data_IF_449587389669
#
_entry.id   IF_449587389669
#
_cell.length_a   1.000
_cell.length_b   1.000
_cell.length_c   1.000
_cell.angle_alpha   90.00
_cell.angle_beta   90.00
_cell.angle_gamma   90.00
#
_symmetry.space_group_name_H-M   'P 1'
#
loop_
_entity.id
_entity.type
_entity.pdbx_description
1 polymer ?
#
# COMPACT_ATOMS: atom_id res chain seq x y z
N UNK A 1 -3.13 9.28 -16.90
CA UNK A 1 -2.43 8.76 -15.49
C UNK A 1 -2.94 8.46 -14.70
N UNK A 2 -3.69 7.38 -13.88
CA UNK A 2 -4.56 7.35 -12.28
C UNK A 2 -3.29 7.96 -11.84
N UNK A 3 -2.79 8.75 -11.24
CA UNK A 3 -1.69 8.90 -9.63
C UNK A 3 -2.54 8.10 -8.39
N UNK A 4 -1.55 6.99 -8.09
CA UNK A 4 -1.49 6.18 -6.90
C UNK A 4 -1.95 6.90 -5.97
N UNK A 5 -1.36 8.10 -5.39
CA UNK A 5 -1.20 9.46 -4.61
C UNK A 5 -2.57 9.94 -4.16
N UNK A 6 -3.16 10.04 -5.89
CA UNK A 6 -4.67 11.02 -6.03
C UNK A 6 -5.97 9.74 -5.13
N UNK A 7 -5.44 8.65 -5.83
CA UNK A 7 -6.51 7.48 -5.43
C UNK A 7 -6.34 7.24 -4.11
N UNK A 8 -5.12 7.28 -3.46
CA UNK A 8 -5.44 6.30 -2.20
C UNK A 8 -5.56 7.05 -1.34
N UNK A 9 -5.47 8.81 -1.33
CA UNK A 9 -5.39 9.71 -0.21
C UNK A 9 -7.52 10.04 0.10
N UNK A 10 -8.03 9.28 -0.74
CA UNK A 10 -9.50 9.76 -0.33
C UNK A 10 -9.82 8.13 -0.02
N UNK A 11 -9.14 7.47 0.28
CA UNK A 11 -9.14 6.15 1.15
C UNK A 11 -9.16 6.58 2.79
N UNK A 12 -8.15 7.34 3.09
CA UNK A 12 -7.65 7.64 4.27
C UNK A 12 -8.32 8.81 4.83
N UNK A 13 -9.25 9.66 4.42
CA UNK A 13 -10.57 10.12 5.08
C UNK A 13 -11.38 9.34 5.63
N UNK A 14 -11.40 8.19 5.43
CA UNK A 14 -12.50 7.07 6.09
C UNK A 14 -11.51 6.51 7.51
N UNK A 15 -12.07 6.82 8.43
CA UNK A 15 -11.12 6.93 10.14
C UNK A 15 -11.13 5.61 10.73
N UNK A 16 -12.22 4.34 10.06
CA UNK A 16 -12.94 2.88 10.41
C UNK A 16 -11.74 2.16 9.30
N UNK A 17 -11.01 1.48 10.04
CA UNK A 17 -10.76 0.08 9.23
C UNK A 17 -11.19 -0.75 9.05
N UNK A 18 -11.56 -1.52 8.62
CA UNK A 18 -13.16 -2.63 8.25
C UNK A 18 -12.81 -3.40 7.02
N UNK A 19 -13.56 -4.24 6.97
CA UNK A 19 -13.74 -5.23 5.72
C UNK A 19 -13.59 -4.57 4.45
N UNK A 20 -15.03 -4.08 4.71
CA UNK A 20 -15.35 -2.44 3.18
C UNK A 20 -13.84 -1.73 3.16
N UNK A 21 -13.18 -1.12 3.58
CA UNK A 21 -12.24 -0.35 3.71
C UNK A 21 -10.78 -1.47 3.30
N UNK A 22 -11.02 -2.15 3.02
CA UNK A 22 -9.54 -3.48 2.43
C UNK A 22 -10.38 -3.44 1.24
N UNK A 23 -10.97 -4.40 0.67
CA UNK A 23 -11.74 -4.89 -0.41
C UNK A 23 -11.78 -3.11 -1.01
N UNK A 24 -12.34 -1.86 -0.83
CA UNK A 24 -11.99 -0.63 -1.54
C UNK A 24 -10.71 -0.50 -1.94
N UNK A 25 -9.74 -0.59 -0.77
CA UNK A 25 -8.17 -0.62 -0.91
C UNK A 25 -7.91 -1.47 -2.27
N UNK A 26 -8.22 -2.80 -2.09
CA UNK A 26 -7.91 -3.99 -3.08
C UNK A 26 -8.20 -3.37 -5.03
N UNK A 27 -9.56 -3.20 -4.74
CA UNK A 27 -10.29 -2.51 -6.18
C UNK A 27 -9.18 -1.01 -6.71
N UNK A 28 -9.04 -0.32 -5.70
CA UNK A 28 -8.10 1.10 -5.76
C UNK A 28 -6.82 1.06 -6.43
N UNK A 29 -6.18 -0.32 -5.59
CA UNK A 29 -4.53 -0.84 -5.86
C UNK A 29 -4.50 -1.86 -7.59
N UNK A 30 -5.68 -2.38 -7.71
CA UNK A 30 -5.93 -2.85 -8.96
C UNK A 30 -6.24 -2.01 -10.16
N UNK A 31 -7.02 -0.79 -9.92
CA UNK A 31 -7.49 0.15 -10.77
C UNK A 31 -6.17 0.96 -11.32
N UNK A 32 -4.85 0.93 -10.49
CA UNK A 32 -3.89 1.41 -10.97
C UNK A 32 -2.61 0.76 -10.60
N UNK A 33 -3.02 -0.43 -11.60
CA UNK A 33 -2.06 -1.22 -12.56
C UNK A 33 -0.60 -2.31 -11.95
N UNK A 34 -1.43 -2.20 -10.36
CA UNK A 34 -0.29 -2.94 -9.23
C UNK A 34 -0.67 -4.80 -9.79
N UNK A 35 -1.83 -4.66 -10.53
CA UNK A 35 -2.25 -6.13 -10.66
C UNK A 35 -2.39 -7.27 -9.61
N UNK A 36 -3.98 -8.08 -9.68
CA UNK A 36 -4.68 -9.11 -8.64
C UNK A 36 -3.35 -9.71 -8.17
N UNK A 37 -2.85 -10.32 -8.13
CA UNK A 37 -1.96 -11.33 -7.10
C UNK A 37 -1.21 -10.39 -6.50
N UNK A 38 -0.44 -9.15 -6.75
CA UNK A 38 0.13 -8.53 -6.02
C UNK A 38 -0.73 -7.42 -4.93
N UNK A 39 -1.66 -7.05 -5.10
CA UNK A 39 -2.67 -6.62 -4.52
C UNK A 39 -3.44 -7.24 -3.49
N UNK A 40 -3.87 -8.64 -4.00
CA UNK A 40 -4.60 -9.96 -2.73
C UNK A 40 -3.63 -9.90 -1.97
N UNK A 41 -2.32 -9.76 -1.91
CA UNK A 41 -0.94 -10.35 -1.40
C UNK A 41 -0.77 -9.30 -0.30
N UNK A 42 -1.10 -8.27 -0.83
CA UNK A 42 -0.76 -6.93 0.06
C UNK A 42 -1.50 -6.84 1.20
N UNK A 43 -2.86 -7.14 0.65
CA UNK A 43 -4.48 -6.70 1.51
C UNK A 43 -3.94 -7.85 2.70
N UNK A 44 -3.61 -8.95 2.20
CA UNK A 44 -3.68 -9.99 3.13
C UNK A 44 -2.50 -9.88 4.01
N UNK A 45 -1.35 -9.56 3.75
CA UNK A 45 -0.60 -9.01 5.10
C UNK A 45 -0.93 -7.38 5.94
N UNK A 46 -1.54 -6.80 5.13
CA UNK A 46 -2.22 -5.84 5.86
C UNK A 46 -3.23 -6.37 6.86
N UNK A 47 -3.73 -6.71 6.41
CA UNK A 47 -4.78 -7.57 7.04
C UNK A 47 -4.21 -7.87 8.37
N UNK A 48 -3.30 -8.94 8.41
CA UNK A 48 -2.75 -9.55 9.67
C UNK A 48 -1.71 -8.37 10.63
N UNK A 49 -1.19 -7.56 10.23
CA UNK A 49 -0.52 -6.20 10.95
C UNK A 49 -1.49 -6.02 11.42
N UNK A 50 -3.03 -5.28 11.03
CA UNK A 50 -3.85 -4.56 11.65
C UNK A 50 -4.38 -5.61 12.99
N UNK A 51 -4.27 -6.75 12.37
CA UNK A 51 -4.76 -7.78 13.83
C UNK A 51 -3.76 -7.90 14.64
N UNK A 52 -2.64 -7.88 14.16
CA UNK A 52 -1.47 -8.02 15.10
C UNK A 52 -1.10 -6.70 16.43
N UNK A 53 -0.99 -5.65 15.34
CA UNK A 53 -1.12 -4.47 16.16
C UNK A 53 -2.13 -3.63 16.75
N UNK A 54 -3.39 -4.53 16.33
CA UNK A 54 -4.70 -3.57 16.55
C UNK A 54 -5.24 -2.40 16.21
N UNK A 55 -4.38 -2.47 14.73
CA UNK A 55 -4.68 -1.16 14.08
C UNK A 55 -6.36 -0.86 13.89
N UNK A 56 -6.98 0.08 14.24
CA UNK A 56 -8.18 0.59 13.89
C UNK A 56 -8.65 2.07 13.34
N UNK A 57 -7.69 2.44 13.23
CA UNK A 57 -7.10 4.04 12.42
C UNK A 57 -6.90 3.48 11.12
N UNK A 58 -7.21 4.29 9.81
CA UNK A 58 -6.63 4.35 8.84
C UNK A 58 -5.48 5.20 8.58
N UNK A 59 -4.98 5.85 9.93
CA UNK A 59 -3.58 6.83 9.57
C UNK A 59 -2.54 5.93 9.97
N UNK A 60 -2.52 5.05 10.81
CA UNK A 60 -1.56 4.37 11.59
C UNK A 60 -1.37 3.11 10.35
N UNK A 61 -2.40 2.48 9.83
CA UNK A 61 -2.56 1.89 8.69
C UNK A 61 -1.71 2.12 7.34
N UNK A 62 -1.50 3.57 6.91
CA UNK A 62 -0.97 4.20 5.79
C UNK A 62 0.68 4.17 6.16
N UNK A 63 1.10 3.80 7.20
CA UNK A 63 2.20 4.00 7.46
C UNK A 63 3.32 2.52 7.31
N UNK A 64 2.09 1.30 7.65
CA UNK A 64 2.52 -0.27 7.51
C UNK A 64 2.17 -0.34 6.09
N UNK A 65 1.10 0.13 5.52
CA UNK A 65 1.34 -0.12 3.81
C UNK A 65 2.40 0.54 3.30
N UNK A 66 2.96 1.76 3.13
CA UNK A 66 4.28 2.12 2.65
C UNK A 66 5.13 1.43 2.81
N UNK A 67 5.39 0.99 4.50
CA UNK A 67 6.25 0.36 4.54
C UNK A 67 6.35 -1.14 3.78
N UNK A 68 5.16 -1.86 4.34
CA UNK A 68 5.23 -3.67 3.41
C UNK A 68 5.40 -3.37 1.54
N UNK A 69 4.99 -1.85 0.83
CA UNK A 69 5.02 -1.66 -0.34
C UNK A 69 6.95 -1.33 -0.50
N UNK A 70 7.47 -0.36 0.13
CA UNK A 70 8.67 -0.11 0.30
C UNK A 70 9.62 -1.21 0.55
N UNK A 71 9.36 -2.36 1.44
CA UNK A 71 10.07 -3.65 1.49
C UNK A 71 9.40 -4.35 0.03
N UNK A 72 8.77 -4.34 -0.62
CA UNK A 72 8.21 -5.56 -1.91
C UNK A 72 8.69 -4.89 -2.48
N UNK A 73 8.73 -3.60 -3.32
CA UNK A 73 9.64 -3.04 -4.20
C UNK A 73 11.38 -3.02 -4.13
N UNK A 74 11.96 -3.39 -2.72
CA UNK A 74 13.57 -3.18 -2.66
C UNK A 74 14.02 -3.77 -3.69
N UNK A 75 13.52 -5.38 -3.47
CA UNK A 75 13.92 -6.30 -4.35
C UNK A 75 13.64 -6.95 -5.81
N UNK A 76 13.14 -5.22 -6.14
CA UNK A 76 12.91 -5.12 -7.75
C UNK A 76 14.08 -3.80 -8.47
N UNK A 77 14.45 -3.01 -7.25
CA UNK A 77 15.70 -2.14 -7.60
C UNK A 77 16.60 -2.58 -7.77
N UNK A 78 17.05 -2.42 -8.93
CA UNK A 78 18.76 -2.26 -9.88
C UNK A 78 19.70 -1.78 -8.06
N UNK A 79 20.54 -2.87 -8.15
CA UNK A 79 21.61 -2.34 -7.25
C UNK A 79 22.29 -0.74 -7.83
N UNK A 80 22.53 -0.58 -8.77
CA UNK A 80 22.53 0.60 -9.70
C UNK A 80 21.17 1.13 -10.25
N UNK A 81 20.58 2.23 -9.30
CA UNK A 81 19.79 2.80 -9.76
C UNK A 81 19.94 4.07 -10.45
N UNK A 82 20.18 4.30 -11.72
CA UNK A 82 20.60 5.53 -12.37
C UNK A 82 20.23 6.95 -12.12
N UNK A 83 18.66 6.62 -11.21
CA UNK A 83 17.64 7.59 -11.15
C UNK A 83 18.12 8.12 -9.48
N UNK A 84 18.89 7.23 -8.76
CA UNK A 84 18.97 7.55 -7.41
C UNK A 84 19.47 8.93 -7.38
N UNK A 85 18.71 10.26 -6.87
CA UNK A 85 19.79 11.28 -6.68
C UNK A 85 20.59 11.30 -5.35
N UNK A 86 20.78 10.24 -4.96
CA UNK A 86 21.82 10.02 -3.76
C UNK A 86 22.91 9.42 -4.76
N UNK A 87 23.06 8.99 -6.03
CA UNK A 87 24.01 8.22 -6.91
C UNK A 87 25.05 9.22 -7.35
N UNK A 88 24.95 10.03 -6.95
CA UNK A 88 25.55 11.38 -7.02
C UNK A 88 26.70 12.24 -6.47
#
# INVERSE_FOLDING_TARGET
MFGLRKTLSSLFTRHRVDEAWFDHLEELLIKADVGVATSTFLITSLRKSAKEHAITNSEDLKADLVSELSHHLSDLEPPENPLNPSAI
#
